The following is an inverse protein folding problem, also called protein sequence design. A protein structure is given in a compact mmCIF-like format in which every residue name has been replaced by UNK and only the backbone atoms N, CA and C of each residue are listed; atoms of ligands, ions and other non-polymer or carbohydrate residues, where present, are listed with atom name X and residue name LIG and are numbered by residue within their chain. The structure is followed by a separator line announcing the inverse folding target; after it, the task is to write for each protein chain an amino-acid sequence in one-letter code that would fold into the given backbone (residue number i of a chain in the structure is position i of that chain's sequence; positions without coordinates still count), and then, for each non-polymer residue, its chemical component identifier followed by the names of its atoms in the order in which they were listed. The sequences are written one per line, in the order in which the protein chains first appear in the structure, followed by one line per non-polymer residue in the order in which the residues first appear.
data_IF_887200015445
#
_entry.id   IF_887200015445
#
_cell.length_a   1.000
_cell.length_b   1.000
_cell.length_c   1.000
_cell.angle_alpha   90.00
_cell.angle_beta   90.00
_cell.angle_gamma   90.00
#
_symmetry.space_group_name_H-M   'P 1'
#
loop_
_entity.id
_entity.type
_entity.pdbx_description
1 polymer ?
#
# COMPACT_ATOMS: atom_id res chain seq x y z
N UNK A 1 10.73 -5.56 7.41
CA UNK A 1 11.00 -6.96 6.75
C UNK A 1 12.16 -6.82 7.62
N UNK A 2 12.48 -8.22 7.63
CA UNK A 2 13.59 -8.81 8.58
C UNK A 2 14.97 -8.87 8.48
N UNK A 3 15.37 -8.17 7.04
CA UNK A 3 16.68 -7.84 6.58
C UNK A 3 16.61 -6.22 6.76
N UNK A 4 15.63 -5.29 6.76
CA UNK A 4 15.09 -3.85 6.28
C UNK A 4 14.30 -3.16 7.43
N UNK A 5 14.98 -3.29 8.49
CA UNK A 5 14.08 -2.80 9.69
C UNK A 5 13.26 -1.53 9.77
N UNK A 6 13.45 -0.79 8.77
CA UNK A 6 13.03 0.72 8.53
C UNK A 6 11.72 0.97 7.39
N UNK A 7 11.50 -0.77 6.90
CA UNK A 7 10.86 -0.96 5.88
C UNK A 7 9.41 -1.52 6.52
N UNK A 8 8.87 -1.32 5.94
CA UNK A 8 6.96 -2.25 6.66
C UNK A 8 6.49 -2.53 5.41
N UNK A 9 5.59 -3.56 5.54
CA UNK A 9 4.71 -4.33 5.00
C UNK A 9 3.38 -4.47 5.50
N UNK A 10 2.08 -3.55 5.09
CA UNK A 10 0.91 -3.60 5.71
C UNK A 10 0.01 -5.06 5.59
N UNK A 11 -0.26 -5.48 6.98
CA UNK A 11 -0.55 -6.94 7.56
C UNK A 11 -2.56 -6.42 7.15
N UNK A 12 -3.49 -7.25 7.29
CA UNK A 12 -4.87 -7.51 7.28
C UNK A 12 -5.08 -7.94 6.36
N UNK A 13 -4.43 -8.83 4.85
CA UNK A 13 -5.96 -9.24 4.17
C UNK A 13 -6.10 -10.53 4.75
N UNK A 14 -5.46 -11.33 5.76
CA UNK A 14 -5.99 -12.51 6.15
C UNK A 14 -7.54 -11.92 6.73
N UNK A 15 -8.86 -12.81 6.84
CA UNK A 15 -9.96 -12.72 6.99
C UNK A 15 -10.54 -11.50 6.42
N UNK A 16 -9.67 -10.30 5.16
CA UNK A 16 -10.03 -9.43 4.64
C UNK A 16 -11.79 -9.66 4.16
N UNK A 17 -11.55 -11.13 3.25
CA UNK A 17 -13.30 -11.12 2.80
C UNK A 17 -14.34 -10.82 3.37
N UNK A 18 -14.45 -11.32 4.91
CA UNK A 18 -15.26 -11.80 5.61
C UNK A 18 -15.99 -10.68 6.12
N UNK A 19 -14.55 -9.47 6.41
CA UNK A 19 -14.63 -8.39 7.31
C UNK A 19 -15.32 -7.44 6.41
N UNK A 20 -14.98 -7.52 4.94
CA UNK A 20 -15.62 -6.45 3.70
C UNK A 20 -16.96 -7.13 3.68
N UNK A 21 -17.54 -8.31 4.07
CA UNK A 21 -18.81 -8.47 3.62
C UNK A 21 -19.95 -7.78 4.68
N UNK A 22 -19.11 -7.78 5.94
CA UNK A 22 -19.82 -7.88 7.29
C UNK A 22 -20.15 -5.71 7.19
N UNK A 23 -18.78 -5.39 6.55
CA UNK A 23 -18.75 -3.93 6.75
C UNK A 23 -19.68 -3.43 5.39
N UNK A 24 -19.75 -3.76 4.32
CA UNK A 24 -20.78 -3.82 3.29
C UNK A 24 -22.48 -4.14 3.85
N UNK A 25 -22.85 -5.30 4.61
CA UNK A 25 -23.99 -5.24 5.18
C UNK A 25 -24.19 -4.16 6.56
N UNK A 26 -23.65 -3.28 6.98
CA UNK A 26 -23.74 -2.34 8.05
C UNK A 26 -23.66 -1.33 7.63
N UNK A 27 -23.57 -1.40 6.02
CA UNK A 27 -23.61 0.27 4.96
C UNK A 27 -22.66 0.83 4.54
N UNK A 28 -21.36 0.38 4.82
CA UNK A 28 -20.07 0.68 4.49
C UNK A 28 -20.31 0.59 2.98
N UNK A 29 -19.25 1.92 1.99
CA UNK A 29 -19.25 1.58 0.69
C UNK A 29 -18.02 1.92 0.10
N UNK A 30 -17.17 2.14 1.06
CA UNK A 30 -15.74 2.09 0.66
C UNK A 30 -14.93 1.88 1.75
N UNK A 31 -13.73 1.32 1.63
CA UNK A 31 -12.52 0.98 2.55
C UNK A 31 -11.45 2.10 2.05
N UNK A 32 -10.29 1.69 3.17
CA UNK A 32 -9.05 2.43 3.02
C UNK A 32 -7.81 1.07 3.14
N UNK A 33 -6.60 1.07 2.26
CA UNK A 33 -5.40 0.43 2.49
C UNK A 33 -4.43 1.40 2.85
N UNK A 34 -3.54 1.62 3.48
CA UNK A 34 -2.01 2.34 3.42
C UNK A 34 -0.73 1.49 3.47
N UNK A 35 -0.04 1.94 2.66
CA UNK A 35 1.54 0.81 2.74
C UNK A 35 2.45 2.62 2.96
N UNK A 36 3.55 2.07 3.39
CA UNK A 36 4.11 3.06 4.06
C UNK A 36 5.09 3.00 3.31
N UNK A 37 6.15 3.66 2.54
CA UNK A 37 7.37 3.92 1.57
C UNK A 37 8.10 4.78 2.47
N UNK A 38 9.26 4.33 2.84
CA UNK A 38 10.21 5.21 3.82
C UNK A 38 11.32 5.69 3.07
N UNK A 39 12.30 6.85 2.73
CA UNK A 39 13.03 6.96 2.36
C UNK A 39 14.07 7.28 3.05
N UNK A 40 15.23 6.60 2.74
CA UNK A 40 16.49 7.05 3.65
C UNK A 40 17.28 6.15 2.96
N UNK A 41 18.78 5.91 3.58
CA UNK A 41 20.02 5.62 2.76
C UNK A 41 19.52 3.79 2.27
N UNK A 42 20.10 3.71 1.19
CA UNK A 42 19.47 2.13 0.63
C UNK A 42 17.98 1.62 0.75
N UNK A 43 17.24 2.80 0.99
CA UNK A 43 15.41 2.53 0.80
C UNK A 43 15.07 3.39 0.24
N UNK A 44 13.67 3.61 -0.45
CA UNK A 44 13.30 2.22 -0.02
C UNK A 44 13.57 1.11 -0.92
N UNK A 45 13.96 -0.31 -0.63
CA UNK A 45 14.13 -1.24 -1.88
C UNK A 45 12.88 -1.77 -2.51
N UNK A 46 13.38 -2.51 -3.63
CA UNK A 46 12.45 -2.74 -5.07
C UNK A 46 11.58 -3.52 -4.03
N UNK A 47 12.19 -4.69 -3.09
CA UNK A 47 11.22 -5.73 -2.46
C UNK A 47 9.90 -5.18 -1.58
N UNK A 48 10.34 -4.00 -0.97
CA UNK A 48 9.58 -3.34 -0.20
C UNK A 48 8.50 -3.01 -0.90
N UNK A 49 8.74 -1.92 -2.38
CA UNK A 49 7.50 -1.54 -2.90
C UNK A 49 6.93 -2.69 -3.35
N UNK A 50 7.70 -3.96 -3.87
CA UNK A 50 6.66 -4.80 -4.75
C UNK A 50 5.67 -5.76 -3.96
N UNK A 51 5.89 -5.83 -2.42
CA UNK A 51 5.09 -6.35 -2.05
C UNK A 51 3.70 -5.55 -1.32
N UNK A 52 4.27 -4.62 -1.12
CA UNK A 52 3.12 -3.09 -0.35
C UNK A 52 2.32 -3.18 -1.81
N UNK A 53 2.68 -3.04 -3.28
CA UNK A 53 2.01 -3.09 -4.28
C UNK A 53 1.11 -4.23 -4.41
N UNK A 54 1.63 -5.02 -4.43
CA UNK A 54 1.25 -6.41 -4.52
C UNK A 54 -0.29 -6.77 -3.09
N UNK A 55 -0.33 -6.45 -2.09
CA UNK A 55 -0.74 -6.19 -1.14
C UNK A 55 -2.11 -5.24 -1.11
N UNK A 56 -1.31 -4.19 -1.80
CA UNK A 56 -2.68 -2.62 -2.00
C UNK A 56 -3.46 -3.54 -3.59
N UNK A 57 -2.97 -4.14 -3.75
CA UNK A 57 -3.68 -4.68 -5.26
C UNK A 57 -4.94 -5.79 -5.17
N UNK A 58 -4.18 -7.05 -3.98
CA UNK A 58 -5.23 -8.00 -3.44
C UNK A 58 -6.16 -7.27 -2.86
N UNK A 59 -5.85 -5.94 -2.01
CA UNK A 59 -6.93 -5.62 -0.93
C UNK A 59 -7.86 -4.86 -1.88
N UNK A 60 -7.43 -4.78 -2.91
CA UNK A 60 -8.42 -3.48 -3.75
C UNK A 60 -9.09 -4.12 -4.82
N UNK A 61 -9.11 -5.49 -4.69
CA UNK A 61 -9.74 -6.85 -5.46
C UNK A 61 -10.98 -7.11 -4.29
N UNK A 62 -10.56 -7.70 -3.28
CA UNK A 62 -11.12 -8.14 -2.84
C UNK A 62 -12.50 -7.04 -2.00
N UNK A 63 -12.18 -5.69 -1.53
CA UNK A 63 -12.77 -4.95 -1.77
C UNK A 63 -13.88 -4.53 -2.89
N UNK A 64 -13.45 -4.93 -3.91
CA UNK A 64 -14.72 -4.69 -5.20
C UNK A 64 -15.32 -6.03 -5.30
N UNK A 65 -14.87 -6.69 -5.14
CA UNK A 65 -15.62 -7.81 -4.62
C UNK A 65 -16.77 -7.74 -3.94
N UNK A 66 -16.46 -7.28 -2.67
CA UNK A 66 -17.76 -6.94 -1.68
C UNK A 66 -18.41 -5.50 -2.02
N UNK A 67 -18.35 -5.35 -3.16
CA UNK A 67 -19.29 -3.68 -3.85
C UNK A 67 -18.79 -2.62 -2.64
N UNK A 68 -17.54 -2.68 -2.20
CA UNK A 68 -16.94 -1.20 -1.80
C UNK A 68 -16.13 -0.65 -2.82
N UNK A 69 -15.68 0.64 -2.71
CA UNK A 69 -14.95 1.16 -3.59
C UNK A 69 -13.47 1.64 -2.80
N UNK A 70 -11.86 0.31 -3.31
CA UNK A 70 -11.33 0.82 -2.47
C UNK A 70 -10.60 2.02 -2.93
N UNK A 71 -9.76 2.78 -1.79
CA UNK A 71 -8.75 3.91 -1.53
C UNK A 71 -7.57 2.94 -1.12
N UNK A 72 -6.75 3.19 -2.45
CA UNK A 72 -5.49 2.57 -2.50
C UNK A 72 -4.18 3.95 -1.83
N UNK A 73 -3.75 3.95 -0.91
CA UNK A 73 -2.81 4.72 -0.36
C UNK A 73 -1.28 4.42 -0.19
N UNK A 74 -0.46 4.35 -1.29
CA UNK A 74 0.93 4.08 -1.14
C UNK A 74 1.53 5.39 -0.91
N UNK A 75 1.93 5.79 0.35
CA UNK A 75 1.96 6.64 1.26
C UNK A 75 3.58 6.81 1.29
N UNK A 76 4.11 7.95 0.34
CA UNK A 76 5.98 8.00 0.23
C UNK A 76 6.11 8.72 1.18
N UNK A 77 6.50 8.53 2.19
CA UNK A 77 6.82 9.68 3.95
C UNK A 77 7.73 10.70 3.35
N UNK A 78 7.29 12.02 3.86
CA UNK A 78 7.84 12.94 3.50
C UNK A 78 9.20 13.20 4.27
N UNK A 79 9.40 12.78 5.47
CA UNK A 79 10.11 12.67 6.66
C UNK A 79 11.40 12.26 6.36
N UNK A 80 12.43 13.11 6.49
CA UNK A 80 13.74 12.41 6.33
C UNK A 80 14.59 13.51 5.38
N UNK A 81 15.95 13.21 5.25
CA UNK A 81 16.63 14.42 4.84
C UNK A 81 16.87 14.81 3.06
N UNK A 82 15.68 13.57 2.59
CA UNK A 82 16.11 13.38 0.88
C UNK A 82 15.69 14.27 0.32
N UNK A 83 15.98 14.22 -1.03
CA UNK A 83 15.42 15.99 -1.69
C UNK A 83 14.04 15.62 -2.49
N UNK A 84 13.57 16.61 -3.24
CA UNK A 84 12.55 16.85 -3.67
C UNK A 84 12.91 15.75 -5.05
N UNK A 85 14.01 15.93 -5.49
CA UNK A 85 14.01 14.65 -6.99
C UNK A 85 14.22 13.13 -6.18
N UNK A 86 14.74 13.30 -5.10
CA UNK A 86 14.62 11.65 -5.06
C UNK A 86 13.16 11.27 -4.44
N UNK A 87 12.22 12.48 -3.50
CA UNK A 87 10.73 12.22 -3.44
C UNK A 87 9.94 12.05 -4.91
N UNK A 88 10.30 12.58 -5.89
CA UNK A 88 9.83 12.45 -7.16
C UNK A 88 9.85 11.17 -7.99
N UNK A 89 11.37 10.54 -7.60
CA UNK A 89 12.15 9.50 -8.64
C UNK A 89 11.04 8.33 -7.43
N UNK A 90 10.83 8.29 -6.45
CA UNK A 90 10.50 6.72 -5.64
C UNK A 90 9.18 6.89 -5.60
N UNK A 91 8.25 7.93 -5.25
CA UNK A 91 6.66 8.44 -5.51
C UNK A 91 6.15 8.18 -7.59
N UNK A 92 7.16 8.26 -8.20
CA UNK A 92 6.80 8.03 -9.55
C UNK A 92 6.95 6.33 -10.11
N UNK A 93 7.90 5.93 -9.11
CA UNK A 93 8.36 4.37 -9.21
C UNK A 93 6.83 3.75 -8.54
N UNK A 94 6.91 3.94 -7.07
CA UNK A 94 5.90 3.39 -6.40
C UNK A 94 4.32 3.13 -6.92
N UNK A 95 4.11 4.62 -7.68
CA UNK A 95 2.54 4.68 -8.46
C UNK A 95 2.89 3.99 -9.57
N UNK A 96 3.56 3.76 -10.89
CA UNK A 96 3.64 3.12 -11.54
C UNK A 96 3.65 1.72 -11.40
N UNK A 97 4.02 0.90 -10.51
CA UNK A 97 3.94 -0.77 -10.21
C UNK A 97 2.33 -0.64 -10.09
N UNK A 98 2.18 0.21 -9.08
CA UNK A 98 0.80 0.31 -8.65
C UNK A 98 -0.75 0.18 -9.91
N UNK A 99 -0.16 0.60 -11.12
CA UNK A 99 -1.02 0.91 -12.30
C UNK A 99 -0.85 -0.81 -13.08
N UNK A 100 -0.08 -1.08 -13.03
CA UNK A 100 0.67 -2.52 -13.39
C UNK A 100 -0.22 -4.54 -12.90
N UNK A 101 -0.61 -3.82 -12.04
CA UNK A 101 -1.33 -5.38 -11.11
C UNK A 101 -2.32 -5.08 -10.80
#
# INVERSE_FOLDING_TARGET
MDDSPEETVTQGLDGLNERCSEYEKIGAKFAKWRAVINIGEGIPTEDCINQNMEALAKYAKIVQENKMVPIVEPEVLMDGNHSIDRCLEVTSKTLRLSLTI
#
